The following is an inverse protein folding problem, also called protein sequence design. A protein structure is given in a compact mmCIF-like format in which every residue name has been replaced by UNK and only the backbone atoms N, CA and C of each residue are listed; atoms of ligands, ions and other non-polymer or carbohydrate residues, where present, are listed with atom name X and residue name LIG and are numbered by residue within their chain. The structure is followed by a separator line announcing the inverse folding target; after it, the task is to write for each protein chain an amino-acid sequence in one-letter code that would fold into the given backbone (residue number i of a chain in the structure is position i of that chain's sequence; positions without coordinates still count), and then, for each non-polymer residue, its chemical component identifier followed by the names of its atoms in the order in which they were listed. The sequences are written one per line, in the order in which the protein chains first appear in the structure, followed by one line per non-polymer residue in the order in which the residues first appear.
data_IF_606164346134
#
_entry.id   IF_606164346134
#
_cell.length_a   1.000
_cell.length_b   1.000
_cell.length_c   1.000
_cell.angle_alpha   90.00
_cell.angle_beta   90.00
_cell.angle_gamma   90.00
#
_symmetry.space_group_name_H-M   'P 1'
#
loop_
_entity.id
_entity.type
_entity.pdbx_description
1 polymer ?
#
# COMPACT_ATOMS: atom_id res chain seq x y z
N UNK A 1 -1.35 -25.07 10.82
CA UNK A 1 -1.09 -23.80 10.58
C UNK A 1 -2.38 -23.17 9.68
N UNK A 2 -2.52 -22.37 9.49
CA UNK A 2 -4.16 -21.87 8.56
C UNK A 2 -3.66 -22.08 7.05
N UNK A 3 -4.27 -22.28 6.31
CA UNK A 3 -3.92 -22.50 4.66
C UNK A 3 -4.97 -20.85 4.52
N UNK A 4 -4.22 -19.96 4.01
CA UNK A 4 -4.29 -18.87 3.26
C UNK A 4 -5.49 -18.91 1.48
N UNK A 5 -5.10 -20.14 1.05
CA UNK A 5 -5.12 -20.40 -0.46
C UNK A 5 -4.37 -19.72 -1.46
N UNK A 6 -3.35 -19.35 -0.83
CA UNK A 6 -2.60 -18.26 -1.74
C UNK A 6 -1.34 -18.66 -2.48
N UNK A 7 -0.60 -19.79 -2.07
CA UNK A 7 -0.21 -20.66 -3.08
C UNK A 7 -0.64 -20.56 -4.44
N UNK A 8 0.75 -20.15 -5.27
CA UNK A 8 0.35 -20.06 -6.63
C UNK A 8 -0.19 -18.70 -7.60
N UNK A 9 -1.09 -18.02 -6.72
CA UNK A 9 -1.94 -16.60 -6.59
C UNK A 9 -0.56 -15.45 -7.39
N UNK A 10 -1.12 -14.85 -8.16
CA UNK A 10 -0.40 -13.67 -8.57
C UNK A 10 -1.39 -12.67 -7.71
N UNK A 11 -0.04 -11.60 -6.87
CA UNK A 11 -0.18 -10.63 -5.78
C UNK A 11 0.39 -8.94 -6.31
N UNK A 12 0.05 -8.73 -7.13
CA UNK A 12 0.52 -7.27 -7.21
C UNK A 12 0.50 -5.93 -6.19
N UNK A 13 1.66 -5.69 -5.55
CA UNK A 13 1.60 -4.66 -4.90
C UNK A 13 2.25 -3.13 -4.96
N UNK A 14 1.51 -1.65 -5.06
CA UNK A 14 2.34 -0.86 -6.07
C UNK A 14 3.01 -0.01 -4.35
N UNK A 15 3.94 0.37 -4.76
CA UNK A 15 4.73 1.16 -3.29
C UNK A 15 5.62 0.05 -2.73
N UNK A 16 6.28 -0.60 -3.10
CA UNK A 16 6.94 -1.90 -2.83
C UNK A 16 8.69 -1.94 -2.81
N UNK A 17 9.07 -0.79 -3.00
CA UNK A 17 10.78 -0.52 -2.69
C UNK A 17 11.16 -0.12 -1.69
N UNK A 18 10.49 0.36 -0.57
CA UNK A 18 11.33 0.81 0.42
C UNK A 18 11.27 -0.46 1.88
N UNK A 19 12.30 -0.78 2.00
CA UNK A 19 12.54 -2.34 2.44
C UNK A 19 12.10 -2.78 4.33
N UNK A 20 11.54 -1.29 4.81
CA UNK A 20 10.55 -1.49 5.91
C UNK A 20 9.47 -0.96 5.29
N UNK A 21 8.92 -0.62 4.63
CA UNK A 21 7.05 -0.24 4.14
C UNK A 21 6.79 -1.34 4.25
N UNK A 22 5.32 -0.78 4.34
CA UNK A 22 4.16 -2.07 4.68
C UNK A 22 3.89 -3.19 3.34
N UNK A 23 4.52 -2.01 2.02
CA UNK A 23 4.41 -2.70 0.20
C UNK A 23 5.19 -3.87 0.59
N UNK A 24 6.76 -3.76 0.81
CA UNK A 24 7.59 -4.72 1.32
C UNK A 24 7.38 -5.93 1.97
N UNK A 25 6.69 -5.16 3.48
CA UNK A 25 6.29 -6.46 4.52
C UNK A 25 5.59 -7.06 3.68
N UNK A 26 4.31 -6.42 2.46
CA UNK A 26 2.67 -7.91 2.33
C UNK A 26 3.72 -8.15 1.35
N UNK A 27 4.59 -8.00 0.54
CA UNK A 27 5.19 -9.04 -0.40
C UNK A 27 5.67 -9.69 -0.06
N UNK A 28 6.18 -9.73 0.95
CA UNK A 28 7.38 -11.17 1.97
C UNK A 28 6.12 -11.71 2.60
N UNK A 29 5.10 -10.96 3.50
CA UNK A 29 4.08 -12.46 3.14
C UNK A 29 3.44 -12.87 2.31
N UNK A 30 3.15 -12.24 1.19
CA UNK A 30 2.61 -13.17 0.30
C UNK A 30 3.42 -14.10 -0.42
N UNK A 31 4.65 -14.12 -0.17
CA UNK A 31 5.80 -14.99 -0.86
C UNK A 31 6.04 -15.97 -0.01
N UNK A 32 6.05 -15.94 1.56
CA UNK A 32 5.88 -16.76 2.51
C UNK A 32 4.63 -17.88 2.28
N UNK A 33 3.58 -17.46 1.60
CA UNK A 33 2.60 -18.37 1.75
C UNK A 33 2.49 -19.07 0.40
N UNK A 34 3.61 -18.69 -0.36
CA UNK A 34 3.58 -19.27 -1.48
C UNK A 34 3.01 -18.58 -3.22
N UNK A 35 2.70 -17.35 -2.80
CA UNK A 35 1.86 -16.32 -3.96
C UNK A 35 3.27 -16.24 -4.51
N UNK A 36 2.95 -15.57 -6.14
CA UNK A 36 4.08 -15.10 -7.00
C UNK A 36 3.68 -13.44 -6.73
N UNK A 37 4.75 -12.89 -6.50
CA UNK A 37 4.90 -11.53 -6.15
C UNK A 37 5.08 -10.62 -6.89
N UNK A 38 4.65 -9.63 -7.39
CA UNK A 38 4.81 -8.30 -8.27
C UNK A 38 4.93 -7.17 -7.90
N UNK A 39 6.24 -7.03 -7.62
CA UNK A 39 6.31 -5.55 -7.05
C UNK A 39 6.43 -4.44 -8.18
N UNK A 40 5.56 -3.08 -8.00
CA UNK A 40 5.56 -2.02 -8.30
C UNK A 40 6.45 -0.98 -7.44
N UNK A 41 6.99 0.20 -7.93
CA UNK A 41 7.29 0.98 -8.12
C UNK A 41 7.58 2.15 -8.33
N UNK A 42 7.57 3.73 -7.85
CA UNK A 42 8.44 4.58 -8.45
C UNK A 42 9.67 5.04 -7.26
N UNK A 43 10.83 5.52 -8.33
CA UNK A 43 11.36 6.21 -7.01
C UNK A 43 11.47 7.89 -6.81
N UNK A 44 11.24 7.99 -5.78
CA UNK A 44 10.41 9.56 -5.14
C UNK A 44 12.12 10.01 -4.68
N UNK A 45 12.40 10.92 -5.78
CA UNK A 45 14.00 11.68 -5.09
C UNK A 45 13.45 12.70 -4.29
N UNK A 46 13.35 13.06 -2.85
CA UNK A 46 13.34 14.26 -1.63
C UNK A 46 14.40 14.28 -1.30
N UNK A 47 14.55 15.34 -0.94
CA UNK A 47 16.04 15.95 0.03
C UNK A 47 16.72 15.10 1.16
N UNK A 48 17.33 14.74 1.61
CA UNK A 48 17.51 13.68 2.88
C UNK A 48 18.63 14.12 3.28
N UNK A 49 19.42 14.24 4.79
CA UNK A 49 20.71 14.03 4.87
C UNK A 49 21.08 12.60 5.15
N UNK A 50 21.85 12.18 4.38
CA UNK A 50 22.66 11.37 4.01
C UNK A 50 23.51 10.11 5.32
N UNK A 51 24.16 11.29 5.99
CA UNK A 51 24.86 10.99 7.23
C UNK A 51 23.46 10.36 8.65
N UNK A 52 22.10 10.57 8.28
CA UNK A 52 21.45 10.20 8.79
C UNK A 52 20.35 9.67 9.00
N UNK A 53 20.55 8.65 7.75
CA UNK A 53 19.83 7.32 6.94
C UNK A 53 19.70 6.70 8.22
N UNK A 54 20.87 6.17 9.01
CA UNK A 54 21.55 4.81 9.77
C UNK A 54 19.92 4.62 10.48
N UNK A 55 19.49 5.86 11.22
CA UNK A 55 18.57 5.71 11.96
C UNK A 55 17.26 5.37 11.49
N UNK A 56 15.78 5.46 12.39
CA UNK A 56 14.71 5.66 12.05
C UNK A 56 14.31 7.12 12.14
N UNK A 57 13.50 7.83 10.99
CA UNK A 57 13.41 8.90 10.65
C UNK A 57 13.09 9.28 9.20
N UNK A 58 12.89 10.97 9.14
CA UNK A 58 12.39 11.17 7.74
C UNK A 58 14.13 10.88 6.37
N UNK A 59 14.64 10.87 6.84
CA UNK A 59 15.82 11.12 5.99
C UNK A 59 16.49 9.56 5.74
N UNK A 60 16.10 8.55 6.72
CA UNK A 60 15.70 6.99 6.32
C UNK A 60 14.54 6.58 5.36
N UNK A 61 13.70 7.36 5.46
CA UNK A 61 12.41 7.25 5.03
C UNK A 61 12.79 7.54 3.39
N UNK A 62 13.07 8.53 3.32
CA UNK A 62 13.23 9.26 2.14
C UNK A 62 14.26 8.63 1.25
N UNK A 63 15.75 8.63 1.87
CA UNK A 63 16.45 7.55 1.36
C UNK A 63 16.13 6.09 0.71
N UNK A 64 14.88 5.20 1.09
CA UNK A 64 14.49 4.39 1.03
C UNK A 64 13.91 4.40 -0.39
N UNK A 65 13.21 5.40 -0.16
CA UNK A 65 11.88 5.34 -1.11
C UNK A 65 12.88 6.32 -2.94
N UNK A 66 13.74 6.82 -2.32
CA UNK A 66 15.07 7.42 -3.77
C UNK A 66 15.58 6.06 -3.82
N UNK A 67 15.50 5.23 -3.54
CA UNK A 67 16.16 3.77 -3.93
C UNK A 67 15.55 3.27 -4.85
N UNK A 68 16.09 1.78 -5.39
CA UNK A 68 15.25 0.91 -5.88
C UNK A 68 14.64 -0.59 -5.10
N UNK A 69 14.66 -1.09 -5.43
CA UNK A 69 13.90 -2.16 -4.74
C UNK A 69 14.62 -3.42 -4.85
N UNK A 70 16.29 -3.31 -4.66
CA UNK A 70 16.84 -4.20 -4.41
C UNK A 70 17.41 -4.86 -2.87
N UNK A 71 16.99 -4.54 -2.10
CA UNK A 71 16.96 -4.87 -0.67
C UNK A 71 15.67 -5.77 -0.11
N UNK A 72 14.21 -5.64 -1.07
CA UNK A 72 13.42 -6.30 -1.34
C UNK A 72 13.66 -7.57 -2.22
N UNK A 73 14.43 -7.29 -3.30
CA UNK A 73 14.51 -8.50 -4.14
C UNK A 73 15.23 -9.44 -3.52
N UNK A 74 16.13 -8.89 -2.74
CA UNK A 74 17.78 -9.69 -2.67
C UNK A 74 16.75 -10.76 -1.36
N UNK A 75 15.95 -10.38 -0.32
CA UNK A 75 14.72 -10.84 0.55
C UNK A 75 14.06 -11.49 -0.05
N UNK A 76 13.28 -11.47 -1.16
CA UNK A 76 12.81 -12.42 -1.41
C UNK A 76 13.43 -13.85 -2.36
N UNK A 77 14.43 -13.05 -2.86
CA UNK A 77 15.38 -13.95 -3.60
C UNK A 77 15.90 -15.31 -2.34
N UNK A 78 16.33 -14.98 -1.08
CA UNK A 78 16.42 -15.64 -0.12
C UNK A 78 15.43 -16.59 0.42
N UNK A 79 14.25 -16.10 -0.23
CA UNK A 79 12.71 -16.74 0.79
C UNK A 79 12.73 -18.24 -0.71
N UNK A 80 13.05 -17.87 -1.78
CA UNK A 80 13.40 -19.20 -2.61
C UNK A 80 11.76 -18.60 -3.61
N UNK A 81 11.52 -17.12 -3.69
CA UNK A 81 9.98 -17.04 -4.23
C UNK A 81 10.10 -16.63 -5.30
N UNK A 82 9.32 -16.60 -6.39
CA UNK A 82 8.87 -16.10 -7.70
C UNK A 82 8.47 -14.86 -7.69
N UNK A 83 9.06 -13.89 -8.13
CA UNK A 83 8.48 -12.28 -8.31
C UNK A 83 9.18 -12.06 -9.40
N UNK A 84 8.25 -10.38 -9.84
CA UNK A 84 8.44 -9.85 -10.62
C UNK A 84 9.03 -8.08 -10.31
N UNK A 85 10.09 -7.48 -10.59
CA UNK A 85 9.34 -6.20 -10.20
C UNK A 85 9.96 -5.04 -11.35
N UNK A 86 8.99 -4.15 -11.01
CA UNK A 86 9.00 -3.06 -12.31
C UNK A 86 8.71 -1.62 -12.06
N UNK A 87 9.49 -0.78 -12.35
CA UNK A 87 9.73 0.13 -11.88
C UNK A 87 9.06 1.06 -12.54
N UNK A 88 7.63 1.87 -12.39
CA UNK A 88 6.30 2.25 -13.17
C UNK A 88 6.07 3.43 -12.38
N UNK A 89 5.25 4.73 -12.80
CA UNK A 89 4.39 5.38 -12.62
C UNK A 89 3.03 5.28 -12.65
N UNK A 90 2.22 5.00 -11.79
CA UNK A 90 0.85 4.33 -11.78
C UNK A 90 0.11 5.61 -11.87
N UNK A 91 0.43 6.49 -11.50
CA UNK A 91 0.03 8.50 -11.48
C UNK A 91 -0.40 8.72 -13.88
N UNK A 92 0.46 7.45 -14.36
CA UNK A 92 0.64 7.45 -15.72
C UNK A 92 -0.56 6.21 -16.35
N UNK A 93 -1.19 6.55 -17.41
CA UNK A 93 -2.04 5.38 -17.19
C UNK A 93 -1.44 4.16 -18.28
N UNK A 94 -0.67 4.84 -19.20
CA UNK A 94 -0.09 3.99 -20.28
C UNK A 94 0.75 3.02 -19.69
N UNK A 95 1.44 3.93 -18.35
CA UNK A 95 2.56 3.02 -17.65
C UNK A 95 1.20 1.70 -17.12
N UNK A 96 0.46 2.03 -16.14
CA UNK A 96 -0.46 1.25 -15.99
C UNK A 96 -0.61 0.10 -16.40
N UNK A 97 -1.36 0.42 -18.20
CA UNK A 97 -1.49 -0.97 -19.18
C UNK A 97 -0.34 -1.66 -19.72
N UNK A 98 1.14 -1.50 -19.61
CA UNK A 98 2.30 -1.79 -19.36
C UNK A 98 2.11 -2.58 -18.17
N UNK A 99 2.29 -2.60 -17.49
CA UNK A 99 2.51 -2.97 -15.86
C UNK A 99 1.85 -4.10 -15.98
N UNK A 100 0.07 -3.89 -16.32
CA UNK A 100 -0.58 -5.47 -16.21
C UNK A 100 -0.07 -6.33 -17.86
N UNK A 101 0.07 -5.76 -19.19
CA UNK A 101 0.84 -6.38 -20.07
C UNK A 101 1.37 -6.99 -19.93
N UNK A 102 3.01 -6.81 -18.65
CA UNK A 102 3.86 -7.73 -18.88
C UNK A 102 3.76 -8.56 -17.37
N UNK A 103 2.59 -8.37 -16.58
CA UNK A 103 2.28 -9.17 -15.58
C UNK A 103 1.46 -10.17 -16.41
N UNK A 104 0.73 -9.82 -17.33
CA UNK A 104 -0.16 -11.08 -18.04
C UNK A 104 0.69 -11.72 -19.05
N UNK A 105 1.67 -11.26 -19.60
CA UNK A 105 2.82 -12.10 -20.28
C UNK A 105 3.51 -12.56 -19.53
N UNK A 106 3.99 -12.99 -17.86
CA UNK A 106 4.42 -13.56 -17.19
C UNK A 106 4.10 -14.76 -16.76
N UNK A 107 2.88 -14.18 -16.28
CA UNK A 107 2.08 -14.71 -15.13
C UNK A 107 0.59 -15.18 -15.84
N UNK A 108 0.11 -14.61 -16.70
CA UNK A 108 -0.98 -14.89 -17.51
C UNK A 108 -2.06 -14.27 -16.94
N UNK A 109 -2.22 -14.04 -15.39
CA UNK A 109 -3.36 -13.30 -14.39
C UNK A 109 -2.65 -12.11 -13.57
N UNK A 110 -3.50 -11.51 -12.81
CA UNK A 110 -3.43 -10.95 -11.70
C UNK A 110 -4.44 -11.41 -10.59
N UNK A 111 -4.45 -12.00 -9.36
CA UNK A 111 -5.51 -12.66 -8.39
C UNK A 111 -5.64 -11.36 -7.42
N UNK A 112 -4.42 -10.76 -6.84
CA UNK A 112 -4.73 -9.84 -5.73
C UNK A 112 -4.24 -8.43 -6.14
N UNK A 113 -4.88 -7.44 -5.94
CA UNK A 113 -4.71 -6.19 -5.98
C UNK A 113 -3.90 -5.53 -4.42
N UNK A 114 -2.52 -4.84 -4.77
CA UNK A 114 -2.54 -4.51 -3.26
C UNK A 114 -2.10 -2.83 -3.37
N UNK A 115 -3.54 -1.86 -3.76
CA UNK A 115 -2.92 -0.60 -4.18
C UNK A 115 -2.97 0.46 -2.72
N UNK A 116 -0.94 0.27 -2.53
CA UNK A 116 -0.31 0.93 -1.43
C UNK A 116 0.51 2.01 -1.64
N UNK A 117 0.99 1.78 -3.15
CA UNK A 117 1.70 3.63 -3.39
C UNK A 117 0.72 4.83 -2.61
N UNK A 118 1.54 5.61 -2.08
CA UNK A 118 0.74 6.60 -2.14
C UNK A 118 1.82 7.76 -1.89
N UNK A 119 1.49 9.21 -2.15
CA UNK A 119 2.24 10.33 -1.85
C UNK A 119 1.74 11.17 -1.03
N UNK A 120 2.37 12.24 -0.53
CA UNK A 120 1.77 13.54 0.42
C UNK A 120 2.61 14.62 -0.38
N UNK A 121 2.54 15.77 0.68
CA UNK A 121 3.24 17.13 0.54
C UNK A 121 4.76 16.68 0.21
N UNK A 122 5.86 17.40 0.16
CA UNK A 122 7.09 17.10 0.40
C UNK A 122 7.20 17.31 1.56
N UNK A 123 6.86 18.12 2.67
CA UNK A 123 7.35 18.19 3.80
C UNK A 123 6.21 17.29 5.04
N UNK A 124 5.38 16.67 4.35
CA UNK A 124 4.54 15.80 5.24
C UNK A 124 3.12 16.54 5.23
N UNK A 125 3.46 17.02 5.51
CA UNK A 125 2.25 18.26 6.18
C UNK A 125 1.77 19.34 5.16
N UNK A 126 0.09 19.57 5.08
CA UNK A 126 -0.32 20.62 4.12
C UNK A 126 -1.43 21.35 5.21
N UNK A 127 -1.61 22.43 5.33
CA UNK A 127 -2.81 23.32 5.93
C UNK A 127 -3.26 24.14 4.51
N UNK A 128 -4.74 24.12 5.18
CA UNK A 128 -5.54 24.88 4.07
C UNK A 128 -5.02 26.41 3.77
N UNK A 129 -4.30 27.00 4.69
CA UNK A 129 -3.77 28.05 4.41
C UNK A 129 -2.27 28.01 3.18
N UNK A 130 -1.44 26.65 3.36
CA UNK A 130 -0.37 26.48 2.45
C UNK A 130 -0.97 25.59 1.77
N UNK A 131 -1.67 24.75 1.29
CA UNK A 131 -2.13 24.12 0.59
C UNK A 131 -1.82 24.45 -1.38
N UNK A 132 -1.54 23.55 -2.42
CA UNK A 132 -0.90 24.41 -3.80
C UNK A 132 -1.50 23.52 -4.26
N UNK A 133 -2.26 23.86 -5.63
CA UNK A 133 -2.61 23.20 -7.00
C UNK A 133 -1.93 21.82 -7.21
N UNK A 134 -0.75 22.17 -7.20
CA UNK A 134 0.39 20.93 -6.96
C UNK A 134 0.68 20.10 -6.41
N UNK A 135 0.37 20.07 -5.10
CA UNK A 135 0.15 19.18 -4.16
C UNK A 135 -0.90 18.61 -4.20
N UNK A 136 -2.55 19.02 -4.68
CA UNK A 136 -3.47 18.69 -4.79
C UNK A 136 -3.37 17.59 -6.04
N UNK A 137 -2.93 18.30 -7.48
CA UNK A 137 -2.52 17.65 -8.22
C UNK A 137 -2.12 16.11 -8.27
N UNK A 138 -0.81 16.51 -7.86
CA UNK A 138 0.11 15.27 -7.49
C UNK A 138 -0.13 14.13 -6.55
N UNK A 139 -1.19 14.65 -5.24
CA UNK A 139 -1.57 13.59 -4.26
C UNK A 139 -2.45 12.98 -5.12
N UNK A 140 -3.89 13.58 -5.45
CA UNK A 140 -4.77 12.50 -6.29
C UNK A 140 -4.67 11.90 -7.42
N UNK A 141 -3.03 12.44 -7.87
CA UNK A 141 -2.81 11.87 -9.28
C UNK A 141 -2.49 10.31 -8.88
N UNK A 142 -1.61 9.98 -7.76
CA UNK A 142 -1.32 9.54 -6.97
C UNK A 142 -2.13 8.12 -6.33
N UNK A 143 -2.84 8.98 -5.24
CA UNK A 143 -3.25 8.27 -4.45
C UNK A 143 -4.60 7.54 -5.07
N UNK A 144 -5.35 8.54 -5.70
CA UNK A 144 -6.34 8.32 -6.15
C UNK A 144 -6.94 7.37 -7.58
N UNK A 145 -6.47 8.32 -8.48
CA UNK A 145 -6.25 7.77 -10.19
C UNK A 145 -5.70 6.84 -10.26
N UNK A 146 -4.46 6.79 -9.81
CA UNK A 146 -3.37 5.79 -9.83
C UNK A 146 -4.00 4.36 -9.35
N UNK A 147 -4.44 4.55 -8.28
CA UNK A 147 -5.08 3.30 -7.72
C UNK A 147 -6.45 2.80 -7.95
N UNK A 148 -7.56 3.84 -9.04
CA UNK A 148 -8.65 3.40 -9.76
C UNK A 148 -7.92 3.10 -11.24
N UNK A 149 -7.26 3.65 -11.48
CA UNK A 149 -6.12 2.59 -13.10
C UNK A 149 -6.03 1.41 -12.87
N UNK A 150 -5.06 1.23 -11.74
CA UNK A 150 -4.62 0.10 -11.37
C UNK A 150 -5.98 -0.80 -10.83
N UNK A 151 -7.36 -0.61 -10.59
CA UNK A 151 -8.17 -1.39 -9.98
C UNK A 151 -8.99 -1.71 -11.76
N UNK A 152 -8.87 -0.63 -12.11
CA UNK A 152 -9.32 -0.67 -13.54
C UNK A 152 -9.39 -1.79 -14.70
N UNK A 153 -7.59 -1.79 -14.71
CA UNK A 153 -7.23 -3.06 -15.22
C UNK A 153 -7.42 -4.88 -14.67
N UNK A 154 -7.13 -4.78 -13.05
CA UNK A 154 -7.54 -5.33 -12.67
C UNK A 154 -8.68 -6.26 -12.94
N UNK A 155 -9.82 -5.32 -13.05
CA UNK A 155 -11.06 -5.91 -13.66
C UNK A 155 -10.76 -6.30 -14.72
N UNK A 156 -10.32 -5.43 -15.71
CA UNK A 156 -10.31 -5.73 -17.21
C UNK A 156 -9.60 -7.22 -17.83
N UNK A 157 -8.77 -7.65 -17.04
CA UNK A 157 -8.49 -8.83 -17.26
C UNK A 157 -9.08 -10.29 -15.71
N UNK A 158 -10.08 -9.93 -15.27
CA UNK A 158 -10.64 -10.24 -13.91
C UNK A 158 -10.98 -12.03 -14.65
N UNK A 159 -10.74 -12.80 -13.77
CA UNK A 159 -11.43 -14.52 -13.63
C UNK A 159 -12.44 -14.47 -12.87
N UNK A 160 -12.68 -15.81 -12.63
CA UNK A 160 -13.69 -16.14 -11.32
C UNK A 160 -13.39 -15.80 -10.02
N UNK A 161 -11.79 -15.20 -9.59
CA UNK A 161 -11.68 -15.02 -8.37
C UNK A 161 -10.52 -13.16 -8.22
N UNK A 162 -10.93 -12.65 -7.37
CA UNK A 162 -10.11 -11.68 -7.30
C UNK A 162 -10.37 -10.78 -5.82
N UNK A 163 -9.27 -10.19 -5.55
CA UNK A 163 -9.00 -9.52 -4.57
C UNK A 163 -8.21 -8.06 -4.20
N UNK A 164 -9.12 -7.09 -4.24
CA UNK A 164 -8.28 -5.81 -4.15
C UNK A 164 -8.22 -5.26 -2.65
N UNK A 165 -7.48 -4.93 -2.36
CA UNK A 165 -6.73 -4.21 -0.69
C UNK A 165 -6.64 -2.79 -1.21
N UNK A 166 -7.02 -1.78 -0.65
CA UNK A 166 -6.46 -0.50 -0.55
C UNK A 166 -5.88 -0.12 0.34
N UNK A 167 -5.10 0.88 0.98
CA UNK A 167 -4.42 1.45 1.71
C UNK A 167 -4.81 3.02 2.25
N UNK A 168 -5.79 3.02 3.20
CA UNK A 168 -6.08 4.00 3.81
C UNK A 168 -5.05 4.73 5.02
N UNK A 169 -5.67 5.26 6.11
CA UNK A 169 -5.22 5.44 6.70
C UNK A 169 -6.15 6.23 7.97
N UNK A 170 -5.72 5.95 9.20
CA UNK A 170 -6.47 6.24 10.60
C UNK A 170 -6.61 7.42 10.51
N UNK A 171 -6.01 8.12 9.95
CA UNK A 171 -6.21 10.07 9.71
C UNK A 171 -7.12 10.37 8.78
N UNK A 172 -8.01 9.52 7.82
CA UNK A 172 -8.85 9.55 6.58
C UNK A 172 -10.37 10.04 7.22
N UNK A 173 -10.18 9.96 8.50
CA UNK A 173 -11.36 10.74 9.19
C UNK A 173 -11.51 12.32 9.45
N UNK A 174 -10.72 12.64 9.87
CA UNK A 174 -10.23 14.22 10.18
C UNK A 174 -8.53 13.75 9.98
N UNK A 175 -8.39 15.57 9.22
CA UNK A 175 -6.91 15.31 8.52
C UNK A 175 -6.77 16.56 9.14
N UNK A 176 -6.27 17.21 10.00
CA UNK A 176 -5.78 18.70 10.23
C UNK A 176 -4.36 18.86 9.72
N UNK A 177 -4.32 19.54 9.50
CA UNK A 177 -2.63 19.46 9.00
C UNK A 177 -2.03 18.00 7.28
N UNK A 178 -2.92 17.50 7.21
CA UNK A 178 -2.64 16.58 6.04
C UNK A 178 -3.76 16.46 5.35
N UNK A 179 -3.88 17.88 4.86
CA UNK A 179 -5.60 17.63 4.16
C UNK A 179 -5.95 17.11 2.65
N UNK A 180 -4.91 17.30 2.19
CA UNK A 180 -4.78 16.94 0.01
C UNK A 180 -4.42 14.95 1.06
N UNK A 181 -3.54 14.78 1.66
CA UNK A 181 -3.65 13.47 1.85
C UNK A 181 -4.71 12.72 2.15
N UNK A 182 -4.99 13.62 3.31
CA UNK A 182 -6.05 12.54 4.64
C UNK A 182 -7.62 12.45 3.06
N UNK A 183 -8.10 13.71 2.25
CA UNK A 183 -8.86 13.49 1.54
C UNK A 183 -8.77 12.80 0.27
N UNK A 184 -7.43 12.48 0.12
CA UNK A 184 -7.39 11.24 -0.92
C UNK A 184 -7.43 9.93 -0.41
N UNK A 185 -7.11 9.63 0.82
CA UNK A 185 -7.45 8.28 1.63
C UNK A 185 -8.61 8.55 1.76
N UNK A 186 -9.54 9.22 2.36
CA UNK A 186 -10.75 9.20 2.86
C UNK A 186 -11.84 8.90 1.21
N UNK A 187 -10.81 9.29 0.10
CA UNK A 187 -11.49 9.08 -1.31
C UNK A 187 -11.75 8.04 -1.49
N UNK A 188 -10.53 6.87 -0.93
CA UNK A 188 -10.15 5.67 -1.19
C UNK A 188 -11.36 4.92 -0.22
N UNK A 189 -11.62 5.33 0.58
CA UNK A 189 -12.54 4.15 1.51
C UNK A 189 -14.03 4.48 0.64
N UNK A 190 -14.27 5.51 0.33
CA UNK A 190 -15.72 5.69 0.05
C UNK A 190 -15.85 4.90 -1.89
N UNK A 191 -14.52 5.03 -2.72
CA UNK A 191 -14.28 4.34 -3.65
C UNK A 191 -14.09 2.58 -3.52
N UNK A 192 -13.82 2.33 -2.28
CA UNK A 192 -14.01 0.74 -1.65
C UNK A 192 -15.35 0.21 -1.70
N UNK A 193 -16.19 0.76 -1.19
CA UNK A 193 -17.36 0.74 -0.82
C UNK A 193 -18.35 0.82 -2.16
N UNK A 194 -18.14 1.55 -2.63
CA UNK A 194 -18.44 1.51 -4.62
C UNK A 194 -17.93 0.50 -5.52
N UNK A 195 -16.79 0.39 -5.51
CA UNK A 195 -16.58 -0.91 -6.53
C UNK A 195 -16.65 -2.38 -5.82
N UNK A 196 -16.99 -2.04 -4.57
CA UNK A 196 -17.23 -3.48 -4.27
C UNK A 196 -18.51 -3.82 -4.58
N UNK A 197 -19.44 -3.53 -4.54
CA UNK A 197 -21.09 -3.61 -4.64
C UNK A 197 -20.83 -3.57 -6.37
N UNK A 198 -20.35 -2.93 -7.46
CA UNK A 198 -20.25 -3.66 -8.81
C UNK A 198 -19.77 -4.85 -9.07
N UNK A 199 -18.57 -5.11 -8.49
CA UNK A 199 -17.54 -6.05 -9.22
C UNK A 199 -17.69 -7.28 -7.96
N UNK A 200 -18.91 -7.37 -6.56
CA UNK A 200 -19.27 -8.84 -6.28
C UNK A 200 -19.81 -9.75 -7.02
N UNK A 201 -20.70 -9.52 -7.75
CA UNK A 201 -20.80 -10.46 -8.88
C UNK A 201 -20.13 -11.70 -9.67
N UNK A 202 -18.96 -10.76 -9.74
CA UNK A 202 -17.76 -11.58 -10.17
C UNK A 202 -17.03 -12.34 -9.25
N UNK A 203 -17.21 -12.57 -8.03
CA UNK A 203 -16.30 -13.04 -7.07
C UNK A 203 -15.56 -12.62 -6.42
N UNK A 204 -15.14 -11.22 -7.15
CA UNK A 204 -14.21 -9.71 -6.26
C UNK A 204 -14.20 -9.47 -5.56
N UNK A 205 -13.69 -9.54 -4.11
CA UNK A 205 -13.47 -8.51 -2.82
C UNK A 205 -12.83 -7.16 -3.39
N UNK A 206 -13.67 -6.35 -2.05
CA UNK A 206 -12.55 -5.00 -2.26
C UNK A 206 -12.93 -4.52 -0.98
N UNK A 207 -11.56 -4.50 -0.44
CA UNK A 207 -11.82 -4.07 1.07
C UNK A 207 -10.30 -2.84 1.18
N UNK A 208 -10.17 -2.02 2.39
CA UNK A 208 -9.96 -1.28 2.61
C UNK A 208 -8.78 -1.10 4.06
N UNK A 209 -7.58 -1.30 4.31
CA UNK A 209 -7.32 -1.30 5.48
C UNK A 209 -6.81 0.45 5.76
N UNK A 210 -7.16 0.66 6.60
CA UNK A 210 -6.85 2.08 7.47
C UNK A 210 -5.20 2.02 8.05
N UNK A 211 -4.39 2.16 8.73
CA UNK A 211 -3.29 1.91 9.63
C UNK A 211 -3.27 2.64 10.03
N UNK A 212 -2.64 2.82 11.51
CA UNK A 212 -2.68 4.28 12.45
C UNK A 212 -0.71 4.19 12.35
N UNK A 213 -0.17 4.79 13.41
CA UNK A 213 1.28 5.25 13.01
C UNK A 213 1.82 3.92 13.22
N UNK A 214 2.33 3.73 11.87
CA UNK A 214 3.10 2.65 11.48
C UNK A 214 4.71 2.51 11.27
N UNK A 215 5.64 2.08 11.77
CA UNK A 215 7.18 2.16 11.65
C UNK A 215 7.51 1.65 10.39
N UNK A 216 7.17 2.58 9.55
CA UNK A 216 7.97 2.27 7.91
C UNK A 216 9.07 2.85 7.81
N UNK A 217 10.19 3.45 8.69
CA UNK A 217 11.07 3.33 8.91
C UNK A 217 11.47 5.43 8.96
N UNK A 218 9.99 5.93 9.15
CA UNK A 218 9.95 7.83 8.89
C UNK A 218 9.99 7.93 10.38
N UNK A 219 8.98 7.17 11.12
CA UNK A 219 8.88 7.74 12.74
C UNK A 219 10.41 7.38 13.57
N UNK A 220 10.82 8.35 14.32
CA UNK A 220 12.30 8.56 14.50
C UNK A 220 12.00 8.24 16.38
N UNK A 221 13.21 8.85 17.60
CA UNK A 221 12.63 8.05 18.36
C UNK A 221 11.75 9.23 19.29
N UNK A 222 11.77 10.45 18.91
CA UNK A 222 11.54 11.69 19.66
C UNK A 222 10.09 11.59 19.23
N UNK A 223 9.60 11.33 17.70
CA UNK A 223 8.52 11.49 17.61
C UNK A 223 7.58 9.99 18.12
N UNK A 224 8.14 8.82 18.53
CA UNK A 224 7.58 7.61 18.60
C UNK A 224 7.31 7.94 20.61
N UNK A 225 8.12 9.12 21.07
CA UNK A 225 7.32 9.03 22.22
C UNK A 225 6.41 9.90 22.68
N UNK A 226 6.12 10.48 21.31
CA UNK A 226 5.01 11.75 21.21
C UNK A 226 3.20 10.62 20.74
N UNK A 227 3.93 9.49 20.05
CA UNK A 227 2.50 9.35 19.00
C UNK A 227 2.41 7.73 19.93
N UNK A 228 3.36 7.20 20.91
CA UNK A 228 2.98 5.77 20.73
C UNK A 228 1.76 6.13 22.40
N UNK A 229 2.05 7.32 23.35
CA UNK A 229 0.92 7.31 24.75
C UNK A 229 -0.93 7.71 23.61
N UNK A 230 -0.59 7.84 22.45
CA UNK A 230 -1.84 8.13 21.65
C UNK A 230 -2.67 7.00 21.03
N UNK A 231 -1.58 6.04 21.04
CA UNK A 231 -2.42 4.41 20.91
C UNK A 231 -2.78 3.44 22.17
N UNK A 232 -4.16 3.50 22.10
CA UNK A 232 -4.75 2.11 23.71
C UNK A 232 -3.85 1.04 24.02
N UNK A 233 -3.54 0.37 22.37
CA UNK A 233 -2.34 -0.75 23.13
C UNK A 233 -1.19 -0.55 23.44
N UNK A 234 -0.44 0.78 23.59
CA UNK A 234 0.34 0.84 24.03
C UNK A 234 2.17 0.87 23.19
N UNK A 235 1.67 0.69 22.13
CA UNK A 235 2.66 0.45 21.14
C UNK A 235 2.59 0.46 19.70
N UNK A 236 3.62 1.12 18.71
CA UNK A 236 3.58 1.48 17.87
C UNK A 236 3.02 0.19 16.65
N UNK A 237 2.40 0.41 15.60
CA UNK A 237 1.99 -0.51 14.61
C UNK A 237 2.88 -0.87 13.64
N UNK A 238 3.31 -2.27 13.89
CA UNK A 238 4.37 -2.72 12.58
C UNK A 238 3.89 -2.97 11.25
N UNK A 239 4.87 -2.82 10.02
CA UNK A 239 4.18 -3.35 8.83
C UNK A 239 3.88 -3.96 8.85
N UNK A 240 3.90 -5.27 9.30
CA UNK A 240 3.92 -6.84 9.73
C UNK A 240 2.25 -6.75 10.23
N UNK A 241 1.60 -5.88 10.95
CA UNK A 241 0.59 -6.15 11.60
C UNK A 241 -0.53 -5.71 10.65
N UNK A 242 -0.28 -4.48 9.62
CA UNK A 242 -0.67 -4.44 8.72
C UNK A 242 -0.55 -5.65 7.19
N UNK A 243 0.55 -5.96 6.92
CA UNK A 243 0.64 -7.30 6.27
C UNK A 243 -0.03 -8.32 6.32
N UNK A 244 -0.21 -8.58 7.81
CA UNK A 244 -1.43 -10.06 8.44
C UNK A 244 -2.99 -9.76 7.83
N UNK A 245 -3.03 -8.47 8.44
CA UNK A 245 -4.28 -8.20 7.73
C UNK A 245 -4.57 -8.27 6.42
N UNK A 246 -3.65 -7.57 5.61
CA UNK A 246 -3.89 -7.94 4.21
C UNK A 246 -4.04 -9.37 3.80
N UNK A 247 -3.15 -10.17 3.86
CA UNK A 247 -3.21 -11.66 3.95
C UNK A 247 -4.33 -12.39 4.28
N UNK A 248 -4.73 -11.67 5.44
CA UNK A 248 -6.17 -12.51 5.98
C UNK A 248 -7.38 -11.87 4.79
N UNK A 249 -7.66 -10.61 4.54
CA UNK A 249 -8.50 -9.79 3.36
C UNK A 249 -8.13 -10.95 2.00
N UNK A 250 -7.32 -11.18 1.39
CA UNK A 250 -6.49 -11.64 0.37
C UNK A 250 -7.03 -13.02 0.55
N UNK A 251 -7.20 -13.93 1.71
CA UNK A 251 -7.69 -15.12 1.58
C UNK A 251 -8.75 -15.68 1.37
N UNK A 252 -9.37 -17.29 1.21
CA UNK A 252 -10.42 -17.72 1.01
C UNK A 252 -11.24 -17.54 2.67
N UNK A 253 -10.74 -17.23 3.63
CA UNK A 253 -11.65 -17.28 5.15
C UNK A 253 -11.97 -16.08 5.00
N UNK A 254 -11.81 -15.03 3.98
CA UNK A 254 -12.18 -13.89 3.78
C UNK A 254 -12.99 -13.34 2.77
N UNK A 255 -13.49 -14.47 1.89
CA UNK A 255 -14.07 -14.61 1.12
C UNK A 255 -15.87 -13.56 0.61
N UNK A 256 -16.23 -13.61 1.76
CA UNK A 256 -17.76 -13.21 2.18
C UNK A 256 -17.37 -11.35 2.92
N UNK A 257 -16.21 -10.98 2.78
CA UNK A 257 -16.01 -9.38 2.93
C UNK A 257 -15.29 -8.67 2.30
N UNK A 258 -16.41 -7.62 1.68
CA UNK A 258 -15.94 -6.81 0.85
C UNK A 258 -16.96 -5.59 1.24
N UNK A 259 -16.47 -4.40 0.89
CA UNK A 259 -16.76 -2.98 1.09
C UNK A 259 -16.07 -2.39 2.30
N UNK A 260 -15.92 -3.23 3.25
CA UNK A 260 -15.38 -3.05 4.82
C UNK A 260 -14.01 -1.92 4.80
N UNK A 261 -13.48 -1.14 5.55
CA UNK A 261 -12.70 -0.43 5.89
C UNK A 261 -12.08 -0.78 7.17
N UNK A 262 -11.10 -1.70 7.19
CA UNK A 262 -10.51 -2.10 8.46
C UNK A 262 -9.61 -1.63 8.95
N UNK A 263 -9.40 -1.31 10.23
CA UNK A 263 -8.68 -0.30 10.93
C UNK A 263 -7.24 -1.10 11.86
N UNK A 264 -6.46 -1.09 11.63
CA UNK A 264 -5.16 -1.26 12.33
C UNK A 264 -4.64 -0.37 12.78
N UNK A 265 -5.16 0.05 13.73
CA UNK A 265 -4.48 1.18 14.77
C UNK A 265 -4.27 0.84 16.32
N UNK A 266 -4.64 -0.16 16.64
CA UNK A 266 -3.86 -0.12 17.74
C UNK A 266 -5.05 0.11 18.67
N UNK A 267 -6.16 0.82 18.84
CA UNK A 267 -7.65 1.28 18.94
C UNK A 267 -7.19 2.83 18.48
N UNK A 268 -6.23 3.54 18.25
CA UNK A 268 -6.01 4.89 17.96
C UNK A 268 -7.30 5.81 17.36
N UNK A 269 -7.94 4.95 16.76
CA UNK A 269 -8.92 5.34 15.40
C UNK A 269 -10.24 4.37 15.33
N UNK A 270 -10.99 4.42 15.92
CA UNK A 270 -12.82 3.62 15.88
C UNK A 270 -13.76 4.54 15.19
#
# INVERSE_FOLDING_TARGET
MIDYGLKNKVALITGANNPWGIGATTAMAFAREGAKVVLVYKKVDRPFDATKTGKNGVDRYYAANAGDASDVEEKLKKMGADYLVLESDISNEDAVKEIYSTVLAKYGRVDILVNNAATDDENGFDTIEKITQKVIDDTFAVNVRGSLMMTREFINQRGDYGRIINLSTDAAQVFAGQITYGASKATLEALTRSIALEVAQYGITVNCVAPGPTQTGWIDEDFEKVVTPLIPMGKLIQPQDIAETILFLASEQARMITGQVIKVSGGKAI
#
